data_IF_984613319605
#
_entry.id   IF_984613319605
#
_cell.length_a   1.000
_cell.length_b   1.000
_cell.length_c   1.000
_cell.angle_alpha   90.00
_cell.angle_beta   90.00
_cell.angle_gamma   90.00
#
_symmetry.space_group_name_H-M   'P 1'
#
loop_
_entity.id
_entity.type
_entity.pdbx_description
1 polymer ?
#
# COMPACT_ATOMS: atom_id res chain seq x y z
N UNK A 1 -24.76 2.33 21.32
CA UNK A 1 -25.21 2.55 20.18
C UNK A 1 -25.40 4.08 19.31
N UNK A 2 -24.77 4.19 18.40
CA UNK A 2 -24.18 5.56 17.97
C UNK A 2 -25.28 5.73 17.06
N UNK A 3 -26.30 6.63 17.42
CA UNK A 3 -27.26 6.96 16.64
C UNK A 3 -27.56 7.23 15.38
N UNK A 4 -27.86 6.79 14.51
CA UNK A 4 -28.19 7.67 12.94
C UNK A 4 -27.79 8.70 12.70
N UNK A 5 -28.07 9.99 13.40
CA UNK A 5 -27.69 11.06 13.28
C UNK A 5 -26.69 11.33 13.46
N UNK A 6 -25.70 10.76 14.44
CA UNK A 6 -24.46 11.02 14.81
C UNK A 6 -23.18 10.53 13.82
N UNK A 7 -23.85 9.10 13.19
CA UNK A 7 -23.09 8.58 12.04
C UNK A 7 -23.17 9.60 10.93
N UNK A 8 -24.65 10.25 10.44
CA UNK A 8 -24.70 11.13 9.34
C UNK A 8 -23.90 12.49 9.72
N UNK A 9 -23.89 12.87 11.03
CA UNK A 9 -22.96 14.13 11.44
C UNK A 9 -21.62 13.88 11.04
N UNK A 10 -20.96 13.07 11.63
CA UNK A 10 -19.63 12.72 11.70
C UNK A 10 -18.75 12.54 10.33
N UNK A 11 -20.08 11.69 9.30
CA UNK A 11 -20.10 11.90 7.64
C UNK A 11 -19.78 13.14 7.43
N UNK A 12 -20.40 14.10 7.55
CA UNK A 12 -20.71 14.98 6.66
C UNK A 12 -19.60 16.29 7.49
N UNK A 13 -19.12 15.88 8.97
CA UNK A 13 -18.24 16.62 8.93
C UNK A 13 -16.66 16.64 8.72
N UNK A 14 -16.40 14.99 8.59
CA UNK A 14 -15.20 14.54 7.70
C UNK A 14 -15.51 14.65 6.31
N UNK A 15 -17.01 15.24 5.27
CA UNK A 15 -16.61 15.17 4.11
C UNK A 15 -16.11 16.86 3.51
N UNK A 16 -16.31 18.02 5.42
CA UNK A 16 -15.77 19.61 5.33
C UNK A 16 -14.75 19.41 5.28
N UNK A 17 -13.77 18.36 5.89
CA UNK A 17 -12.05 18.57 6.41
C UNK A 17 -11.62 18.81 5.23
N UNK A 18 -9.99 19.29 5.78
CA UNK A 18 -9.20 19.48 4.64
C UNK A 18 -9.05 18.90 3.89
N UNK A 19 -8.77 19.09 2.94
CA UNK A 19 -7.95 18.06 1.41
C UNK A 19 -6.27 17.97 1.81
N UNK A 20 -5.96 16.46 1.82
CA UNK A 20 -4.58 16.54 2.49
C UNK A 20 -4.34 15.19 1.72
N UNK A 21 -2.76 15.72 0.54
CA UNK A 21 -2.35 14.30 -0.12
C UNK A 21 -0.86 14.22 0.90
N UNK A 22 -0.86 12.89 0.97
CA UNK A 22 -0.08 12.47 1.29
C UNK A 22 0.98 11.46 0.91
N UNK A 23 2.26 11.95 0.36
CA UNK A 23 3.51 10.77 -0.02
C UNK A 23 4.28 9.81 0.49
N UNK A 24 4.21 8.82 0.53
CA UNK A 24 5.34 8.36 0.84
C UNK A 24 5.17 6.52 0.30
N UNK A 25 5.61 5.75 1.26
CA UNK A 25 5.79 4.70 1.39
C UNK A 25 5.26 3.63 2.71
N UNK A 26 5.55 2.32 2.53
CA UNK A 26 5.54 1.35 3.65
C UNK A 26 4.50 1.51 5.16
N UNK A 27 4.88 1.23 6.04
CA UNK A 27 4.74 1.77 7.61
C UNK A 27 4.18 2.70 7.92
N UNK A 28 5.15 4.07 7.36
CA UNK A 28 5.03 5.37 8.01
C UNK A 28 3.98 5.74 7.59
N UNK A 29 3.85 5.70 6.23
CA UNK A 29 2.47 6.43 5.57
C UNK A 29 1.48 5.51 6.07
N UNK A 30 0.85 4.60 6.46
CA UNK A 30 0.15 3.57 6.43
C UNK A 30 -0.12 4.19 8.03
N UNK A 31 1.14 4.01 9.22
CA UNK A 31 0.78 4.84 10.33
C UNK A 31 0.46 6.36 10.24
N UNK A 32 0.76 7.23 9.73
CA UNK A 32 -0.44 8.45 9.92
C UNK A 32 -1.11 8.70 8.90
N UNK A 33 -1.63 7.89 7.76
CA UNK A 33 -3.57 7.52 7.39
C UNK A 33 -4.15 7.44 8.75
N UNK A 34 -3.83 6.27 9.23
CA UNK A 34 -5.00 5.85 10.37
C UNK A 34 -5.06 6.94 11.28
N UNK A 35 -4.19 7.53 11.76
CA UNK A 35 -4.52 9.27 12.61
C UNK A 35 -5.42 10.01 11.45
N UNK A 36 -5.30 10.23 10.52
CA UNK A 36 -5.76 11.51 9.39
C UNK A 36 -6.99 11.26 9.17
N UNK A 37 -7.71 9.98 8.78
CA UNK A 37 -9.08 9.26 8.44
C UNK A 37 -10.17 9.69 9.78
N UNK A 38 -9.47 9.83 10.69
CA UNK A 38 -10.47 10.55 11.69
C UNK A 38 -10.64 12.42 11.91
N UNK A 39 -9.97 12.93 10.82
CA UNK A 39 -9.94 14.53 10.79
C UNK A 39 -10.42 14.63 9.28
N UNK A 40 -10.37 13.85 8.65
CA UNK A 40 -10.88 14.38 6.98
C UNK A 40 -11.11 13.03 5.80
N UNK A 41 -12.34 12.89 5.48
CA UNK A 41 -12.24 11.85 4.60
C UNK A 41 -12.02 12.33 2.98
N UNK A 42 -11.44 13.87 2.85
CA UNK A 42 -10.59 14.23 1.77
C UNK A 42 -8.88 14.29 1.77
N UNK A 43 -8.78 12.72 1.49
CA UNK A 43 -7.45 11.93 2.17
C UNK A 43 -7.08 11.51 0.79
N UNK A 44 -5.94 11.74 -0.29
CA UNK A 44 -5.37 10.97 -1.32
C UNK A 44 -3.98 10.61 -0.74
N UNK A 45 -3.48 9.37 -0.83
CA UNK A 45 -2.39 8.80 -0.37
C UNK A 45 -1.45 8.58 -1.39
N UNK A 46 -0.07 9.03 -1.70
CA UNK A 46 0.41 8.79 -2.83
C UNK A 46 1.50 7.91 -2.66
N UNK A 47 1.81 6.86 -2.75
CA UNK A 47 2.54 5.19 -2.54
C UNK A 47 3.48 5.04 -3.87
N UNK A 48 4.54 5.18 -2.97
CA UNK A 48 5.45 4.04 -3.64
C UNK A 48 5.63 2.79 -4.23
N UNK A 49 6.17 2.81 -5.62
CA UNK A 49 5.76 1.82 -5.67
C UNK A 49 7.33 1.17 -6.08
N UNK A 50 8.39 1.36 -5.30
CA UNK A 50 9.59 0.34 -5.30
C UNK A 50 10.10 -1.01 -4.44
N UNK A 51 9.21 -1.00 -3.56
CA UNK A 51 9.31 -2.41 -2.95
C UNK A 51 9.46 -3.67 -3.77
N UNK A 52 10.53 -4.22 -3.18
CA UNK A 52 10.93 -5.74 -3.82
C UNK A 52 11.28 -6.76 -2.78
N UNK A 53 10.82 -6.46 -1.73
CA UNK A 53 10.92 -7.43 -0.87
C UNK A 53 9.61 -8.07 -0.15
N UNK A 54 10.03 -9.79 0.02
CA UNK A 54 8.84 -10.46 0.76
C UNK A 54 8.03 -10.88 -0.56
N UNK A 55 6.71 -10.66 0.13
CA UNK A 55 5.32 -11.21 -0.76
C UNK A 55 5.36 -10.58 -2.09
N UNK A 56 5.53 -8.92 -2.04
CA UNK A 56 5.32 -8.06 -2.86
C UNK A 56 6.47 -8.12 -4.03
N UNK A 57 7.74 -8.58 -3.73
CA UNK A 57 8.99 -8.63 -4.51
C UNK A 57 8.71 -10.34 -5.48
N UNK A 58 8.26 -11.05 -4.85
CA UNK A 58 7.88 -12.29 -5.52
C UNK A 58 6.81 -11.99 -6.70
N UNK A 59 5.62 -11.74 -6.24
CA UNK A 59 4.64 -11.25 -7.04
C UNK A 59 4.57 -10.17 -7.86
N UNK A 60 5.23 -9.57 -7.91
CA UNK A 60 6.21 -8.25 -8.57
C UNK A 60 6.80 -9.26 -9.39
N UNK A 61 8.02 -10.17 -9.18
CA UNK A 61 8.78 -10.86 -10.22
C UNK A 61 8.25 -11.88 -10.92
N UNK A 62 6.82 -12.73 -10.80
CA UNK A 62 6.52 -13.44 -11.42
C UNK A 62 5.23 -13.46 -12.28
N UNK A 63 4.64 -12.33 -11.61
CA UNK A 63 3.18 -11.29 -12.69
C UNK A 63 3.51 -10.11 -13.47
N UNK A 64 5.00 -9.62 -12.74
CA UNK A 64 4.86 -8.33 -13.75
C UNK A 64 4.25 -7.08 -13.28
N UNK A 65 3.53 -7.45 -11.80
CA UNK A 65 2.79 -6.20 -11.42
C UNK A 65 3.28 -5.66 -10.68
N UNK A 66 2.79 -4.20 -10.29
CA UNK A 66 3.51 -3.55 -9.06
C UNK A 66 3.26 -3.88 -7.99
N UNK A 67 4.27 -3.83 -6.98
CA UNK A 67 4.44 -4.56 -5.75
C UNK A 67 3.32 -3.86 -5.02
N UNK A 68 2.59 -5.27 -4.02
CA UNK A 68 0.87 -4.56 -3.78
C UNK A 68 1.36 -3.84 -2.00
N UNK A 69 2.55 -4.90 -1.49
CA UNK A 69 2.41 -4.40 -0.01
C UNK A 69 2.49 -3.00 0.46
N UNK A 70 2.86 -2.33 -0.03
CA UNK A 70 2.67 -0.79 0.82
C UNK A 70 1.01 0.33 0.31
N UNK A 71 0.93 -0.24 -0.86
CA UNK A 71 -0.69 -0.14 -1.22
C UNK A 71 -1.61 -0.67 -0.39
N UNK A 72 -1.43 -2.16 -0.21
CA UNK A 72 -2.65 -2.53 0.82
C UNK A 72 -2.37 -2.54 1.91
N UNK A 73 -1.39 -1.91 2.80
CA UNK A 73 -1.50 -1.11 3.82
C UNK A 73 -2.07 0.49 3.97
N UNK A 74 -2.13 0.98 3.10
CA UNK A 74 -2.65 2.59 2.74
C UNK A 74 -4.01 2.37 2.64
N UNK A 75 -4.43 1.00 1.57
CA UNK A 75 -5.80 0.97 1.76
C UNK A 75 -6.33 0.28 3.09
N UNK A 76 -5.83 -0.35 3.64
CA UNK A 76 -5.91 -0.79 5.28
C UNK A 76 -6.40 -0.26 6.17
N UNK A 77 -5.05 1.41 6.50
CA UNK A 77 -4.67 2.15 7.23
C UNK A 77 -6.29 3.24 7.03
N UNK A 78 -6.62 3.61 5.97
CA UNK A 78 -7.34 4.06 5.23
C UNK A 78 -9.21 3.43 5.25
N UNK A 79 -8.82 2.22 5.23
CA UNK A 79 -10.37 1.10 5.68
C UNK A 79 -11.52 1.49 6.83
N UNK A 80 -12.73 1.75 6.30
CA UNK A 80 -13.20 1.57 7.35
C UNK A 80 -14.49 0.00 7.47
N UNK A 81 -14.01 -1.21 7.49
CA UNK A 81 -14.33 -2.34 7.50
C UNK A 81 -14.22 -3.26 9.08
N UNK A 82 -14.95 -4.14 8.87
CA UNK A 82 -15.16 -5.00 9.99
C UNK A 82 -13.67 -5.68 10.43
N UNK A 83 -13.28 -5.54 11.90
CA UNK A 83 -12.00 -6.09 12.31
C UNK A 83 -11.61 -7.61 11.57
N UNK A 84 -12.57 -8.31 11.48
CA UNK A 84 -12.29 -9.92 10.78
C UNK A 84 -11.96 -9.81 9.07
N UNK A 85 -12.04 -8.88 8.45
CA UNK A 85 -11.63 -8.49 6.95
C UNK A 85 -10.09 -8.14 7.21
N UNK A 86 -9.62 -6.91 8.57
CA UNK A 86 -8.83 -6.55 8.18
C UNK A 86 -7.53 -7.71 8.55
N UNK A 87 -8.23 -8.26 9.44
CA UNK A 87 -7.06 -9.23 9.99
C UNK A 87 -6.62 -10.19 8.46
N UNK A 88 -7.88 -10.81 7.77
CA UNK A 88 -7.98 -11.46 6.96
C UNK A 88 -6.86 -11.27 5.94
N UNK A 89 -6.91 -9.77 5.65
CA UNK A 89 -6.25 -8.86 4.33
C UNK A 89 -4.84 -8.94 5.18
N UNK A 90 -4.84 -8.87 6.33
CA UNK A 90 -3.40 -8.66 7.12
C UNK A 90 -2.37 -10.25 7.18
N UNK A 91 -3.45 -11.26 7.05
CA UNK A 91 -2.83 -12.48 7.27
C UNK A 91 -1.76 -13.33 6.04
N UNK A 92 -0.77 -13.81 6.77
CA UNK A 92 0.51 -13.82 6.04
C UNK A 92 0.11 -15.74 6.38
N UNK A 93 0.41 -16.55 5.14
CA UNK A 93 0.80 -17.83 4.82
C UNK A 93 1.87 -18.07 5.99
N UNK A 94 1.83 -19.01 6.73
CA UNK A 94 2.66 -19.84 7.61
C UNK A 94 3.14 -20.96 6.96
N UNK A 95 2.78 -21.90 6.17
CA UNK A 95 3.01 -22.86 5.24
C UNK A 95 1.91 -23.18 3.86
N UNK A 96 2.42 -24.39 3.36
CA UNK A 96 2.27 -24.27 1.88
C UNK A 96 3.01 -24.08 1.07
N UNK A 97 3.08 -25.01 0.10
CA UNK A 97 4.10 -25.35 -0.98
C UNK A 97 3.37 -23.72 -2.11
N UNK A 98 4.40 -22.86 -1.97
CA UNK A 98 3.61 -21.69 -2.59
C UNK A 98 3.18 -20.77 -2.25
N UNK A 99 3.08 -20.84 -1.27
CA UNK A 99 2.06 -20.07 -0.50
C UNK A 99 2.60 -19.30 1.10
N UNK A 100 3.86 -20.31 1.16
CA UNK A 100 4.15 -19.65 2.32
C UNK A 100 5.07 -18.59 2.31
N UNK A 101 4.82 -17.75 3.18
CA UNK A 101 5.55 -16.06 3.43
C UNK A 101 4.48 -14.92 2.50
N UNK A 102 3.60 -15.61 1.24
CA UNK A 102 2.59 -14.96 1.26
C UNK A 102 1.70 -13.96 1.91
N UNK A 103 1.25 -13.19 1.52
CA UNK A 103 0.31 -12.37 2.66
C UNK A 103 -1.50 -12.22 1.59
N UNK A 104 -1.93 -12.56 2.22
CA UNK A 104 -3.36 -13.06 1.13
C UNK A 104 -4.01 -11.63 0.91
N UNK A 105 -3.74 -10.24 1.11
CA UNK A 105 -3.95 -9.38 0.33
C UNK A 105 -3.68 -9.03 -0.59
N UNK A 106 -2.21 -9.14 -0.48
CA UNK A 106 -1.24 -9.27 -1.66
C UNK A 106 -1.68 -10.00 -2.71
N UNK A 107 -2.15 -11.23 -2.32
CA UNK A 107 -2.53 -12.01 -2.99
C UNK A 107 -4.10 -11.62 -4.10
N UNK A 108 -4.34 -11.35 -2.72
CA UNK A 108 -6.16 -10.46 -3.51
C UNK A 108 -6.01 -9.56 -4.47
N UNK A 109 -5.10 -8.59 -4.90
CA UNK A 109 -4.59 -7.93 -5.39
C UNK A 109 -3.94 -8.25 -6.67
N UNK A 110 -3.29 -8.96 -6.77
CA UNK A 110 -2.25 -9.79 -7.54
C UNK A 110 -3.66 -10.38 -8.46
N UNK A 111 -4.59 -11.53 -7.70
CA UNK A 111 -6.04 -12.24 -8.84
C UNK A 111 -6.60 -10.93 -9.25
N UNK A 112 -7.07 -10.21 -8.42
CA UNK A 112 -8.05 -8.57 -9.07
C UNK A 112 -7.13 -7.98 -10.50
N UNK A 113 -5.39 -7.65 -10.28
CA UNK A 113 -4.75 -7.13 -11.40
C UNK A 113 -5.00 -8.04 -12.62
N UNK A 114 -4.48 -8.89 -12.77
CA UNK A 114 -4.82 -9.87 -13.65
C UNK A 114 -6.33 -10.10 -14.58
N UNK A 115 -7.75 -10.10 -13.59
CA UNK A 115 -9.01 -9.80 -13.84
C UNK A 115 -9.15 -8.45 -14.57
N UNK A 116 -8.42 -6.98 -14.11
CA UNK A 116 -9.41 -6.02 -14.21
C UNK A 116 -7.73 -5.41 -14.83
N UNK A 117 -6.82 -5.60 -14.28
CA UNK A 117 -5.42 -4.77 -14.45
C UNK A 117 -5.24 -3.67 -12.95
N UNK A 118 -3.99 -3.32 -12.96
CA UNK A 118 -3.96 -3.20 -11.41
C UNK A 118 -4.28 -1.79 -10.65
N UNK A 119 -4.77 -0.80 -11.76
CA UNK A 119 -5.18 0.64 -11.48
C UNK A 119 -6.84 -0.11 -10.89
N UNK A 120 -7.72 -0.53 -12.11
CA UNK A 120 -8.85 -0.98 -11.48
C UNK A 120 -9.28 -1.80 -10.26
N UNK A 121 -8.24 -2.38 -10.29
CA UNK A 121 -7.94 -4.04 -8.94
C UNK A 121 -7.84 -2.81 -7.91
N UNK A 122 -7.05 -1.90 -7.30
CA UNK A 122 -7.13 -0.95 -6.41
C UNK A 122 -8.35 -0.44 -6.42
N UNK A 123 -8.82 0.19 -7.44
CA UNK A 123 -10.05 0.98 -7.40
C UNK A 123 -11.37 0.30 -6.32
N UNK A 124 -11.36 -1.46 -7.12
CA UNK A 124 -12.58 -2.19 -6.68
C UNK A 124 -11.71 -2.61 -5.19
N UNK A 125 -10.73 -2.96 -4.87
CA UNK A 125 -10.66 -3.64 -3.64
C UNK A 125 -11.34 -2.13 -2.34
N UNK A 126 -10.30 -0.72 -3.09
CA UNK A 126 -10.75 0.24 -2.01
C UNK A 126 -12.46 0.12 -1.92
N UNK A 127 -13.36 -0.15 -2.90
CA UNK A 127 -14.76 -0.31 -2.42
C UNK A 127 -15.15 -1.49 -1.39
N UNK A 128 -14.49 -2.14 -1.83
CA UNK A 128 -14.49 -3.55 -0.59
C UNK A 128 -14.51 -3.29 0.99
N UNK A 129 -13.19 -2.58 0.65
CA UNK A 129 -12.50 -2.23 2.43
C UNK A 129 -13.41 -0.87 2.39
N UNK A 130 -14.44 -0.24 2.11
CA UNK A 130 -15.24 1.17 2.33
C UNK A 130 -13.71 2.01 2.72
N UNK A 131 -13.18 2.31 2.15
CA UNK A 131 -12.19 3.29 1.71
C UNK A 131 -12.32 4.81 1.82
N UNK A 132 -11.71 5.57 3.43
CA UNK A 132 -11.76 7.01 3.40
C UNK A 132 -11.17 6.91 2.38
N UNK A 133 -11.28 8.15 1.10
CA UNK A 133 -10.49 8.91 0.53
C UNK A 133 -10.00 7.95 -0.73
N UNK A 134 -8.46 7.99 -0.97
CA UNK A 134 -7.97 7.78 -2.24
C UNK A 134 -6.95 7.16 -1.81
N UNK A 135 -5.88 5.97 -2.51
CA UNK A 135 -4.92 5.52 -2.47
C UNK A 135 -4.34 4.96 -3.85
N UNK A 136 -3.12 5.94 -4.25
CA UNK A 136 -3.21 5.98 -5.45
C UNK A 136 -1.43 5.19 -5.62
N UNK A 137 -1.20 4.81 -7.04
CA UNK A 137 0.69 4.38 -7.25
C UNK A 137 0.91 6.05 -7.43
N UNK A 138 2.54 6.12 -7.49
CA UNK A 138 3.43 7.26 -7.96
C UNK A 138 3.66 7.07 -9.49
N UNK A 139 3.32 5.83 -9.49
CA UNK A 139 3.62 5.55 -11.32
C UNK A 139 3.13 4.34 -11.47
N UNK A 140 2.47 3.88 -13.00
CA UNK A 140 1.59 2.73 -12.99
C UNK A 140 3.25 1.79 -14.09
N UNK A 141 4.37 2.47 -14.06
CA UNK A 141 5.52 1.80 -14.72
C UNK A 141 6.10 0.89 -13.70
N UNK A 142 6.84 0.08 -14.39
CA UNK A 142 7.69 -1.11 -13.27
C UNK A 142 9.02 -0.39 -12.92
N UNK A 143 9.28 0.93 -11.93
CA UNK A 143 10.40 1.07 -11.73
C UNK A 143 11.25 0.46 -10.68
N UNK A 144 12.31 0.31 -10.58
CA UNK A 144 13.26 -0.04 -9.42
C UNK A 144 13.92 1.02 -9.22
N UNK A 145 14.34 1.19 -7.99
CA UNK A 145 15.31 2.03 -7.44
C UNK A 145 16.82 1.30 -7.49
N UNK A 146 17.79 2.96 -7.79
CA UNK A 146 18.86 2.12 -7.91
C UNK A 146 19.77 3.50 -7.05
N UNK A 147 20.68 3.01 -6.29
CA UNK A 147 21.41 3.36 -5.50
C UNK A 147 23.16 3.42 -6.16
N UNK A 148 23.82 4.44 -6.42
CA UNK A 148 24.98 4.85 -6.80
C UNK A 148 25.87 4.93 -5.04
N UNK A 149 26.90 4.20 -4.84
CA UNK A 149 27.37 4.31 -3.88
C UNK A 149 28.84 5.57 -3.70
N UNK A 150 29.31 5.82 -2.98
CA UNK A 150 30.72 6.87 -2.95
C UNK A 150 32.06 6.24 -3.66
N UNK A 151 32.16 5.05 -3.28
CA UNK A 151 32.78 4.25 -3.99
C UNK A 151 32.64 4.07 -5.22
N UNK A 152 32.11 4.09 -5.41
CA UNK A 152 31.54 3.91 -7.56
C UNK A 152 30.79 2.71 -7.81
N UNK A 153 30.06 1.81 -6.92
CA UNK A 153 30.04 0.73 -7.10
C UNK A 153 27.99 1.18 -7.61
N UNK A 154 27.18 0.37 -8.26
CA UNK A 154 25.82 0.78 -8.16
C UNK A 154 24.97 -0.60 -7.64
N UNK A 155 23.80 -0.22 -6.94
CA UNK A 155 22.87 -1.53 -6.82
C UNK A 155 21.55 -0.53 -6.91
N UNK A 156 20.93 -1.99 -7.47
CA UNK A 156 19.37 -2.04 -7.84
C UNK A 156 18.28 -2.70 -6.80
N UNK A 157 17.45 -1.99 -6.56
CA UNK A 157 16.66 -3.10 -5.94
C UNK A 157 16.27 -2.21 -4.34
N UNK A 158 15.35 -1.88 -3.85
CA UNK A 158 15.51 -1.56 -2.49
C UNK A 158 15.90 -2.34 -1.41
N UNK A 159 15.07 -4.00 -1.29
CA UNK A 159 15.74 -4.54 -0.14
C UNK A 159 17.30 -4.49 -0.30
N UNK A 160 17.80 -5.12 -1.35
CA UNK A 160 19.28 -4.36 -1.80
C UNK A 160 20.25 -3.65 -1.11
N UNK A 161 19.34 -2.23 -1.44
CA UNK A 161 20.23 -0.99 -0.99
C UNK A 161 20.07 -1.43 0.04
N UNK A 162 19.07 -1.78 1.10
CA UNK A 162 18.76 -1.73 2.77
C UNK A 162 19.68 -2.32 3.31
N UNK A 163 19.82 -3.76 2.06
CA UNK A 163 20.84 -4.44 3.23
C UNK A 163 22.73 -4.36 2.65
N UNK A 164 23.15 -2.68 1.74
CA UNK A 164 24.02 -3.05 1.47
C UNK A 164 24.90 -1.56 2.69
N UNK A 165 25.84 -2.03 3.18
CA UNK A 165 26.59 -1.09 3.48
C UNK A 165 27.66 -0.04 2.88
N UNK A 166 27.68 1.40 3.27
CA UNK A 166 28.15 2.09 2.21
C UNK A 166 27.47 3.75 2.50
N UNK A 167 28.39 4.96 1.65
CA UNK A 167 27.41 6.19 1.66
C UNK A 167 26.87 6.20 0.42
N UNK A 168 25.31 6.21 0.30
CA UNK A 168 24.88 6.56 -0.48
C UNK A 168 25.19 7.94 -1.56
N UNK A 169 25.96 8.11 -2.13
CA UNK A 169 26.07 9.15 -3.47
C UNK A 169 24.67 10.09 -4.39
N UNK A 170 24.08 8.86 -4.37
CA UNK A 170 23.04 9.38 -5.79
C UNK A 170 21.52 8.23 -5.76
N UNK A 171 20.69 8.75 -5.48
CA UNK A 171 19.62 7.07 -5.39
C UNK A 171 18.91 7.58 -6.73
N UNK A 172 18.20 7.17 -7.74
CA UNK A 172 17.31 7.36 -9.42
C UNK A 172 16.47 6.03 -9.51
#
# INVERSE_FOLDING_TARGET
>A
EKSLVDFLYNQRHLERGPRIVALGGGTGLATLLRGIKYYTSNITAVVTVTDDGGSSGILRGELGILPPGDLRNCLLALADTEPILEELFQFRFSSGKGLYGHNFGNLLIAAMSEMYGFERALKEFSKVLAVRGRVLPVTLDNIKLKATYQEGFEVLGESRIAATFGRIKRVS
#
